data_IF_786909370441
#
_entry.id   IF_786909370441
#
_cell.length_a   1.000
_cell.length_b   1.000
_cell.length_c   1.000
_cell.angle_alpha   90.00
_cell.angle_beta   90.00
_cell.angle_gamma   90.00
#
_symmetry.space_group_name_H-M   'P 1'
#
loop_
_entity.id
_entity.type
_entity.pdbx_description
1 polymer ?
#
# COMPACT_ATOMS: atom_id res chain seq x y z
N UNK A 1 -9.84 10.97 6.65
CA UNK A 1 -9.03 9.77 7.43
C UNK A 1 -7.93 9.70 6.57
N UNK A 2 -7.18 8.88 7.01
CA UNK A 2 -5.47 8.73 6.62
C UNK A 2 -5.63 7.34 5.52
N UNK A 3 -4.81 6.98 4.74
CA UNK A 3 -4.59 5.82 4.16
C UNK A 3 -4.39 4.48 5.24
N UNK A 4 -5.18 3.58 5.32
CA UNK A 4 -4.96 2.53 6.15
C UNK A 4 -4.37 1.29 5.18
N UNK A 5 -2.96 1.52 5.37
CA UNK A 5 -1.86 0.35 5.41
C UNK A 5 -2.73 -1.20 5.66
N UNK A 6 -3.08 -1.69 5.25
CA UNK A 6 -3.27 -3.44 5.55
C UNK A 6 -2.07 -4.15 5.93
N UNK A 7 -1.63 -4.81 7.36
CA UNK A 7 -0.47 -5.48 7.56
C UNK A 7 -0.96 -6.74 8.00
N UNK A 8 -0.12 -7.64 7.76
CA UNK A 8 -0.61 -9.14 8.22
C UNK A 8 0.67 -9.51 8.56
N UNK A 9 -0.05 -9.85 9.61
CA UNK A 9 0.70 -10.14 10.98
C UNK A 9 0.76 -11.54 10.92
N UNK A 10 2.12 -12.20 11.04
CA UNK A 10 2.33 -13.97 11.02
C UNK A 10 2.87 -14.06 12.14
N UNK A 11 2.68 -14.68 13.17
CA UNK A 11 3.31 -15.24 14.68
C UNK A 11 2.61 -16.54 15.12
N UNK A 12 2.87 -17.67 15.76
CA UNK A 12 2.64 -18.34 16.60
C UNK A 12 2.53 -17.93 17.82
N UNK A 13 2.98 -17.16 18.79
CA UNK A 13 3.09 -16.24 19.96
C UNK A 13 1.53 -15.28 19.75
N UNK A 14 0.32 -15.88 20.54
CA UNK A 14 -0.43 -14.85 20.49
C UNK A 14 -0.35 -13.77 21.16
N UNK A 15 0.37 -13.77 22.24
CA UNK A 15 0.77 -12.44 23.17
C UNK A 15 1.85 -11.44 22.17
N UNK A 16 2.16 -12.08 21.25
CA UNK A 16 2.77 -10.71 20.76
C UNK A 16 2.31 -10.58 19.38
N UNK A 17 1.59 -10.93 19.13
CA UNK A 17 0.18 -10.11 17.57
C UNK A 17 -0.66 -9.47 18.12
N UNK A 18 -0.97 -10.10 19.56
CA UNK A 18 -1.76 -8.73 20.26
C UNK A 18 -1.33 -7.54 20.88
N UNK A 19 -0.02 -7.54 20.96
CA UNK A 19 1.05 -6.29 21.36
C UNK A 19 1.00 -5.85 20.26
N UNK A 20 1.25 -6.25 18.73
CA UNK A 20 1.87 -5.95 17.56
C UNK A 20 0.93 -5.24 17.08
N UNK A 21 -0.61 -6.07 17.24
CA UNK A 21 -1.95 -5.19 16.73
C UNK A 21 -2.31 -4.18 17.53
N UNK A 22 -2.27 -4.11 18.70
CA UNK A 22 -2.68 -2.86 19.27
C UNK A 22 -1.69 -2.10 19.06
N UNK A 23 -0.13 -1.89 19.32
CA UNK A 23 0.24 -0.77 18.50
C UNK A 23 0.06 -0.28 17.16
N UNK A 24 -0.09 -0.96 16.45
CA UNK A 24 -0.55 -0.75 14.92
C UNK A 24 -1.65 0.02 14.47
N UNK A 25 -2.71 -0.10 15.87
CA UNK A 25 -4.10 0.20 15.68
C UNK A 25 -4.00 1.79 16.37
N UNK A 26 -2.86 1.83 17.57
CA UNK A 26 -2.85 3.18 18.01
C UNK A 26 -2.33 4.10 16.80
N UNK A 27 -1.59 3.96 15.48
CA UNK A 27 -1.37 4.61 14.67
C UNK A 27 -2.02 4.29 13.36
N UNK A 28 -3.45 5.64 13.47
CA UNK A 28 -4.18 5.46 12.86
C UNK A 28 -3.76 5.25 11.02
N UNK A 29 -2.61 5.45 11.04
CA UNK A 29 -1.85 4.95 9.28
C UNK A 29 -2.19 3.36 9.27
N UNK A 30 -2.51 2.51 9.92
CA UNK A 30 -2.49 1.05 9.78
C UNK A 30 -3.67 0.13 10.33
N UNK A 31 -4.00 -1.23 9.38
CA UNK A 31 -5.21 -1.76 9.65
C UNK A 31 -4.34 -3.61 9.73
N UNK A 32 -4.05 -3.93 10.93
CA UNK A 32 -3.54 -4.77 11.40
C UNK A 32 -4.34 -6.08 10.80
N UNK A 33 -3.91 -7.00 10.33
CA UNK A 33 -4.69 -8.52 10.44
C UNK A 33 -3.76 -9.65 10.97
N UNK A 34 -4.21 -10.67 11.53
CA UNK A 34 -3.68 -11.87 12.00
C UNK A 34 -3.78 -12.75 11.66
N UNK A 35 -2.58 -13.93 11.51
CA UNK A 35 -2.79 -15.71 11.44
C UNK A 35 -1.75 -16.09 12.69
N UNK A 36 -1.93 -17.21 12.91
CA UNK A 36 -0.63 -18.28 13.69
C UNK A 36 -0.15 -18.86 13.21
N UNK A 37 -0.17 -19.17 12.05
CA UNK A 37 0.55 -19.92 10.98
C UNK A 37 0.41 -19.25 9.87
N UNK A 38 1.16 -20.32 8.86
CA UNK A 38 1.39 -20.54 7.31
C UNK A 38 -0.49 -20.76 6.49
N UNK A 39 -0.55 -21.98 7.16
CA UNK A 39 -1.64 -21.95 6.30
C UNK A 39 -2.78 -20.80 6.34
N UNK A 40 -3.30 -20.04 8.14
CA UNK A 40 -3.87 -19.32 7.99
C UNK A 40 -3.96 -18.08 6.74
N UNK A 41 -2.46 -17.30 7.36
CA UNK A 41 -1.50 -16.50 6.20
C UNK A 41 -2.16 -16.91 4.55
N UNK A 42 -1.58 -18.14 4.09
CA UNK A 42 -1.98 -18.25 3.21
C UNK A 42 -3.85 -18.36 2.48
N UNK A 43 -4.74 -18.97 3.66
CA UNK A 43 -5.68 -18.13 3.50
C UNK A 43 -6.32 -17.07 3.23
N UNK A 44 -5.31 -16.47 4.04
CA UNK A 44 -6.21 -14.79 4.45
C UNK A 44 -5.27 -14.05 2.98
N UNK A 45 -4.72 -14.08 2.55
CA UNK A 45 -3.85 -13.57 1.09
C UNK A 45 -4.52 -14.46 -0.32
N UNK A 46 -5.23 -15.25 -0.20
CA UNK A 46 -5.89 -15.92 -1.47
C UNK A 46 -7.70 -15.39 -1.43
N UNK A 47 -7.64 -14.38 -0.36
CA UNK A 47 -9.06 -14.30 -0.93
C UNK A 47 -8.73 -12.69 -1.57
N UNK A 48 -10.15 -12.67 -2.96
CA UNK A 48 -9.84 -11.87 -3.81
C UNK A 48 -9.79 -10.55 -3.43
N UNK A 49 -10.94 -9.81 -1.78
CA UNK A 49 -11.10 -8.83 -1.31
C UNK A 49 -10.27 -8.30 -0.89
N UNK A 50 -9.23 -8.64 0.05
CA UNK A 50 -8.15 -8.97 1.34
C UNK A 50 -6.75 -8.54 0.42
N UNK A 51 -6.09 -7.35 0.47
CA UNK A 51 -5.08 -7.34 -0.28
C UNK A 51 -4.08 -6.69 1.38
N UNK A 52 -3.23 -6.81 1.12
CA UNK A 52 -1.76 -6.02 2.12
C UNK A 52 -0.85 -5.75 1.65
N UNK A 53 -0.07 -4.62 2.20
CA UNK A 53 0.60 -3.49 2.05
C UNK A 53 1.85 -3.96 2.60
N UNK A 54 2.28 -5.14 3.49
CA UNK A 54 3.50 -5.56 4.15
C UNK A 54 2.97 -6.33 4.79
N UNK A 55 3.81 -7.51 5.28
CA UNK A 55 3.93 -8.52 5.98
C UNK A 55 4.91 -8.26 7.18
N UNK A 56 4.08 -8.38 8.01
CA UNK A 56 5.29 -8.86 9.44
C UNK A 56 5.26 -10.75 9.63
N UNK A 57 6.58 -11.33 9.69
CA UNK A 57 5.89 -12.65 9.33
C UNK A 57 7.53 -13.68 10.34
N UNK A 58 7.09 -14.64 11.03
CA UNK A 58 7.80 -15.11 12.31
C UNK A 58 8.64 -15.73 11.22
N UNK A 59 10.01 -16.44 11.38
CA UNK A 59 10.22 -17.70 10.87
C UNK A 59 10.13 -19.20 11.47
N UNK A 60 9.85 -18.89 12.51
CA UNK A 60 9.44 -19.85 13.68
C UNK A 60 8.01 -20.13 13.81
N UNK A 61 7.13 -20.88 12.70
CA UNK A 61 5.90 -21.46 12.52
C UNK A 61 5.70 -22.74 12.97
N UNK A 62 4.66 -23.16 13.19
CA UNK A 62 4.12 -24.32 13.68
C UNK A 62 4.12 -25.25 12.69
N UNK A 63 3.53 -25.04 11.33
CA UNK A 63 3.25 -25.48 9.86
C UNK A 63 4.38 -25.13 9.27
N UNK A 64 5.62 -25.09 9.34
CA UNK A 64 6.50 -24.32 8.64
C UNK A 64 7.50 -23.35 9.25
N UNK A 65 8.39 -23.14 8.35
CA UNK A 65 9.57 -22.04 7.80
C UNK A 65 8.93 -20.75 7.08
N UNK A 66 9.37 -19.65 7.92
CA UNK A 66 8.36 -18.42 7.49
C UNK A 66 9.68 -18.13 6.31
N UNK A 67 10.40 -18.30 5.86
CA UNK A 67 11.73 -18.15 5.02
C UNK A 67 11.26 -19.07 3.66
N UNK A 68 10.62 -20.46 3.88
CA UNK A 68 10.17 -20.93 2.86
C UNK A 68 8.89 -20.38 2.37
N UNK A 69 8.09 -19.95 3.29
CA UNK A 69 7.39 -19.21 2.74
C UNK A 69 7.07 -17.90 2.11
N UNK A 70 8.00 -16.83 2.23
CA UNK A 70 8.66 -15.77 1.89
C UNK A 70 9.35 -16.25 0.10
N UNK A 71 10.07 -17.29 0.25
CA UNK A 71 10.34 -17.93 -1.36
C UNK A 71 8.99 -17.79 -2.05
N UNK A 72 8.12 -18.56 -1.71
CA UNK A 72 7.42 -19.04 -2.24
C UNK A 72 6.30 -18.11 -2.44
N UNK A 73 6.23 -17.16 -1.36
CA UNK A 73 5.04 -15.78 -1.81
C UNK A 73 5.88 -14.83 -3.07
N UNK A 74 7.03 -14.85 -3.13
CA UNK A 74 7.99 -14.06 -4.13
C UNK A 74 7.91 -14.97 -5.32
N UNK A 75 7.85 -16.57 -5.47
CA UNK A 75 7.82 -17.18 -6.87
C UNK A 75 6.18 -16.58 -7.09
N UNK A 76 5.17 -16.76 -6.50
CA UNK A 76 3.50 -16.26 -6.55
C UNK A 76 3.58 -14.63 -7.66
N UNK A 77 4.84 -13.89 -7.25
CA UNK A 77 4.93 -12.77 -7.73
C UNK A 77 4.44 -11.72 -6.84
N UNK A 78 4.18 -12.03 -5.40
CA UNK A 78 3.95 -11.03 -4.42
C UNK A 78 5.25 -10.04 -4.35
N UNK A 79 5.32 -8.78 -4.48
CA UNK A 79 6.50 -7.92 -4.30
C UNK A 79 6.20 -6.77 -2.87
N UNK A 80 5.14 -7.18 -2.59
CA UNK A 80 4.76 -6.02 -0.87
C UNK A 80 6.48 -6.52 -0.06
N UNK A 81 6.34 -5.30 0.49
CA UNK A 81 7.40 -5.57 1.84
C UNK A 81 7.34 -7.02 3.02
N UNK A 82 8.39 -7.89 3.04
CA UNK A 82 7.94 -9.01 4.02
C UNK A 82 9.16 -8.28 5.28
N UNK A 83 8.85 -7.98 6.52
CA UNK A 83 9.69 -8.19 7.17
C UNK A 83 9.83 -9.51 8.45
N UNK A 84 10.87 -10.04 8.10
CA UNK A 84 10.97 -11.20 8.89
C UNK A 84 11.29 -11.06 10.47
N UNK A 85 10.72 -11.65 11.12
CA UNK A 85 10.98 -11.54 12.78
C UNK A 85 11.69 -12.92 12.99
N UNK A 86 13.05 -12.94 13.73
CA UNK A 86 13.72 -14.06 14.33
C UNK A 86 14.42 -14.12 15.36
N UNK A 87 14.25 -15.30 15.92
CA UNK A 87 14.76 -16.02 17.26
C UNK A 87 16.43 -15.87 17.38
N UNK A 88 16.70 -16.00 16.39
CA UNK A 88 18.45 -15.89 16.51
C UNK A 88 19.08 -14.96 15.71
N UNK A 89 19.85 -14.30 16.24
CA UNK A 89 21.03 -13.31 15.49
C UNK A 89 22.17 -13.38 14.76
N UNK A 90 22.77 -14.88 14.64
CA UNK A 90 23.01 -15.52 13.63
C UNK A 90 23.29 -14.65 12.04
N UNK A 91 24.54 -14.53 11.70
CA UNK A 91 25.01 -13.79 10.55
C UNK A 91 24.45 -14.47 9.50
N UNK A 92 24.50 -16.17 9.57
CA UNK A 92 24.25 -16.97 8.59
C UNK A 92 22.38 -17.19 8.54
N UNK A 93 21.64 -16.70 9.23
CA UNK A 93 20.55 -16.77 9.73
C UNK A 93 19.69 -15.17 8.56
N UNK A 94 20.18 -14.14 9.09
CA UNK A 94 20.01 -12.93 8.56
C UNK A 94 20.50 -13.43 6.59
N UNK A 95 21.48 -14.12 6.50
CA UNK A 95 21.81 -14.06 4.80
C UNK A 95 20.85 -15.00 4.17
N UNK A 96 20.81 -16.29 4.76
CA UNK A 96 19.34 -16.98 4.29
C UNK A 96 18.33 -15.98 4.22
N UNK A 97 18.27 -15.32 5.30
CA UNK A 97 16.99 -15.15 4.75
C UNK A 97 16.11 -13.13 3.85
N UNK A 98 17.29 -12.82 3.71
CA UNK A 98 17.48 -12.09 2.40
C UNK A 98 17.23 -12.20 1.19
N UNK A 99 18.24 -13.94 1.06
CA UNK A 99 18.08 -14.93 0.19
C UNK A 99 16.64 -15.45 -0.16
N UNK A 100 16.28 -15.71 0.49
CA UNK A 100 14.77 -15.64 0.53
C UNK A 100 13.62 -14.85 0.02
N UNK A 101 13.99 -13.89 -0.31
CA UNK A 101 13.38 -12.59 -0.74
C UNK A 101 12.81 -11.84 0.54
N UNK A 102 13.11 -11.54 1.31
CA UNK A 102 12.58 -11.05 2.59
C UNK A 102 13.33 -9.62 2.55
N UNK A 103 12.32 -8.64 2.55
CA UNK A 103 12.57 -6.86 2.29
C UNK A 103 13.39 -6.30 3.87
N UNK A 104 13.46 -7.18 4.74
CA UNK A 104 14.27 -6.83 6.11
C UNK A 104 14.45 -8.03 7.12
N UNK A 105 14.99 -8.10 8.00
CA UNK A 105 15.20 -8.85 8.92
C UNK A 105 15.61 -8.07 10.65
N UNK A 106 14.87 -8.40 11.68
CA UNK A 106 14.84 -8.35 13.02
C UNK A 106 14.88 -9.03 13.68
N UNK A 107 15.85 -8.88 14.63
CA UNK A 107 15.95 -10.33 15.77
C UNK A 107 14.94 -9.76 17.24
N UNK A 108 14.79 -11.03 17.11
CA UNK A 108 14.01 -10.95 18.64
C UNK A 108 14.91 -10.95 19.62
N UNK A 109 15.01 -10.34 21.50
CA UNK A 109 13.80 -9.21 21.59
C UNK A 109 14.23 -7.92 20.42
N UNK A 110 13.12 -7.21 20.35
CA UNK A 110 13.29 -6.41 19.34
C UNK A 110 12.42 -5.06 20.29
N UNK A 111 12.76 -3.71 19.59
CA UNK A 111 11.83 -3.04 20.34
C UNK A 111 10.79 -2.37 19.46
N UNK A 112 9.44 -2.19 19.46
CA UNK A 112 8.14 -2.02 18.66
C UNK A 112 8.16 -0.58 17.91
N UNK A 113 9.00 0.59 18.53
CA UNK A 113 9.11 1.87 17.58
C UNK A 113 10.32 1.58 16.54
N UNK A 114 11.20 0.59 16.67
CA UNK A 114 12.16 -0.05 15.45
C UNK A 114 11.49 -0.52 14.49
N UNK A 115 10.74 -1.44 15.11
CA UNK A 115 9.52 -1.88 14.17
C UNK A 115 9.07 -1.72 12.88
N UNK A 116 8.21 -0.11 14.10
CA UNK A 116 7.42 0.56 13.23
C UNK A 116 8.28 1.49 12.28
N UNK A 117 9.23 2.03 13.11
CA UNK A 117 10.06 3.00 11.81
C UNK A 117 10.40 2.47 10.57
N UNK A 118 11.27 1.24 10.61
CA UNK A 118 11.30 -0.07 9.81
C UNK A 118 10.41 -0.35 8.38
N UNK A 119 9.20 -0.83 9.18
CA UNK A 119 7.65 -0.80 8.23
C UNK A 119 7.47 0.39 7.63
N UNK A 120 7.13 1.71 8.32
CA UNK A 120 6.83 2.88 7.61
C UNK A 120 8.00 3.80 6.04
N UNK A 121 9.43 2.78 6.95
CA UNK A 121 10.69 2.79 5.43
C UNK A 121 10.46 2.15 4.59
N UNK A 122 9.93 0.69 4.63
CA UNK A 122 9.61 -0.24 3.38
C UNK A 122 8.50 0.24 2.45
N UNK A 123 7.56 0.68 3.33
CA UNK A 123 6.16 0.98 3.28
C UNK A 123 6.15 2.25 2.13
N UNK A 124 6.93 3.14 2.49
CA UNK A 124 7.24 4.50 1.47
C UNK A 124 7.81 3.91 0.62
N UNK A 125 9.33 3.19 0.41
CA UNK A 125 10.02 2.37 -0.64
C UNK A 125 9.68 1.98 -1.53
N UNK A 126 8.79 0.83 -0.83
CA UNK A 126 7.81 0.33 -2.17
C UNK A 126 7.12 1.01 -2.46
N UNK A 127 6.03 2.10 -2.12
CA UNK A 127 5.07 2.89 -2.82
C UNK A 127 6.07 3.57 -3.89
N UNK A 128 7.15 3.67 -3.74
CA UNK A 128 7.95 4.28 -4.89
C UNK A 128 9.02 3.37 -5.78
N UNK A 129 8.63 2.08 -5.75
CA UNK A 129 8.71 1.47 -6.73
C UNK A 129 7.90 1.18 -7.87
N UNK A 130 8.58 0.61 -8.58
CA UNK A 130 8.08 -0.04 -9.98
C UNK A 130 7.21 -1.27 -9.86
N UNK A 131 6.77 -1.92 -8.57
CA UNK A 131 6.16 -2.69 -8.22
C UNK A 131 5.09 -2.44 -7.22
N UNK A 132 5.02 -0.90 -7.10
CA UNK A 132 4.12 -0.65 -6.35
C UNK A 132 2.80 0.02 -7.17
N UNK A 133 1.25 -1.13 -6.19
CA UNK A 133 -0.08 -1.23 -6.93
C UNK A 133 -0.49 -0.90 -5.78
N UNK A 134 -1.58 0.44 -6.49
CA UNK A 134 -2.14 0.79 -6.07
C UNK A 134 -4.52 0.83 -5.60
N UNK A 135 -5.08 0.61 -4.77
CA UNK A 135 -6.25 0.44 -4.78
C UNK A 135 -7.17 1.75 -5.16
N UNK A 136 -7.86 2.29 -5.78
CA UNK A 136 -8.36 3.34 -5.98
C UNK A 136 -10.07 3.22 -6.10
N UNK A 137 -10.72 3.19 -5.36
CA UNK A 137 -12.35 2.61 -5.54
C UNK A 137 -12.08 1.03 -6.02
N UNK A 138 -12.89 1.13 -7.41
CA UNK A 138 -13.12 -0.05 -8.74
C UNK A 138 -11.82 -0.49 -9.12
N UNK A 139 -10.82 0.59 -8.79
CA UNK A 139 -9.51 0.48 -10.13
C UNK A 139 -8.45 -0.14 -9.03
N UNK A 140 -7.52 -1.45 -9.82
CA UNK A 140 -6.31 -1.42 -9.09
C UNK A 140 -4.84 -0.44 -10.53
N UNK A 141 -4.50 0.79 -9.41
CA UNK A 141 -3.21 1.68 -9.95
C UNK A 141 -1.96 1.13 -9.69
N UNK A 142 -1.41 0.98 -11.21
CA UNK A 142 -0.14 0.59 -11.19
C UNK A 142 0.35 1.89 -12.10
N UNK A 143 1.19 3.13 -11.00
CA UNK A 143 1.84 4.18 -11.24
C UNK A 143 3.13 4.14 -12.26
N UNK A 144 3.99 3.25 -12.29
CA UNK A 144 5.17 2.51 -12.90
C UNK A 144 4.75 2.39 -14.51
N UNK A 145 3.54 1.82 -14.63
CA UNK A 145 3.08 1.53 -16.12
C UNK A 145 2.31 2.95 -16.59
N UNK A 146 1.65 3.96 -15.53
CA UNK A 146 0.43 4.47 -15.76
C UNK A 146 -0.76 4.13 -16.48
N UNK A 147 -1.51 3.00 -15.50
CA UNK A 147 -2.53 2.29 -15.78
C UNK A 147 -3.48 2.05 -14.81
N UNK A 148 -4.65 2.22 -14.93
CA UNK A 148 -5.34 2.07 -14.00
C UNK A 148 -6.48 0.48 -14.83
N UNK A 149 -7.00 -0.37 -13.82
CA UNK A 149 -7.60 -1.21 -14.30
C UNK A 149 -8.73 -1.92 -13.53
N UNK A 150 -9.91 -1.68 -13.82
CA UNK A 150 -10.85 -2.31 -13.17
C UNK A 150 -11.64 -3.92 -13.74
N UNK A 151 -11.21 -4.46 -12.44
CA UNK A 151 -11.20 -5.61 -12.83
C UNK A 151 -12.54 -6.08 -13.25
N UNK A 152 -13.63 -6.08 -12.81
CA UNK A 152 -15.00 -6.79 -12.79
C UNK A 152 -15.44 -6.25 -14.18
N UNK A 153 -15.17 -4.98 -15.00
CA UNK A 153 -15.51 -5.34 -16.13
C UNK A 153 -14.58 -5.32 -17.28
N UNK A 154 -13.06 -5.71 -16.67
CA UNK A 154 -11.59 -5.88 -17.38
C UNK A 154 -11.32 -4.39 -18.25
N UNK A 155 -11.69 -3.06 -17.89
CA UNK A 155 -11.17 -2.13 -18.46
C UNK A 155 -10.15 -1.99 -18.30
N UNK A 156 -9.16 -1.51 -19.06
CA UNK A 156 -7.65 -0.96 -18.54
C UNK A 156 -7.95 0.89 -19.55
N UNK A 157 -7.60 1.98 -18.11
CA UNK A 157 -7.39 3.20 -18.69
C UNK A 157 -6.15 3.22 -18.51
N UNK A 158 -5.32 4.22 -19.66
CA UNK A 158 -4.13 4.20 -19.69
C UNK A 158 -4.18 6.00 -19.09
N UNK A 159 -2.99 6.12 -18.23
CA UNK A 159 -3.30 7.54 -17.78
C UNK A 159 -1.83 8.35 -18.04
N UNK A 160 -1.67 10.01 -18.60
CA UNK A 160 -0.79 10.46 -18.87
C UNK A 160 0.33 11.00 -17.67
N UNK A 161 1.39 11.20 -17.45
CA UNK A 161 2.16 11.33 -16.95
C UNK A 161 2.47 12.33 -15.25
N UNK A 162 1.14 13.35 -15.74
CA UNK A 162 0.20 14.12 -14.99
C UNK A 162 -0.50 13.56 -14.23
N UNK A 163 -1.21 13.15 -15.08
CA UNK A 163 -2.68 12.40 -14.04
C UNK A 163 -2.05 10.93 -13.29
N UNK A 164 -1.19 10.44 -13.98
CA UNK A 164 -0.59 9.30 -13.07
C UNK A 164 0.09 9.80 -11.26
N UNK A 165 0.71 11.01 -11.81
CA UNK A 165 1.34 11.65 -10.66
C UNK A 165 0.51 12.31 -9.95
N UNK A 166 -0.33 13.18 -10.75
CA UNK A 166 -1.99 13.37 -9.52
C UNK A 166 -2.19 12.30 -8.59
N UNK A 167 -3.07 11.10 -9.41
CA UNK A 167 -3.11 10.14 -8.57
C UNK A 167 -2.16 9.74 -7.48
N UNK A 168 -1.18 9.23 -7.89
CA UNK A 168 -0.50 9.23 -7.16
C UNK A 168 0.01 9.72 -5.56
N UNK A 169 -0.17 11.53 -6.08
CA UNK A 169 0.13 11.92 -4.91
C UNK A 169 -1.23 11.93 -3.65
N UNK A 170 -2.47 12.46 -4.53
CA UNK A 170 -3.14 11.88 -4.21
C UNK A 170 -3.62 10.89 -3.33
N UNK A 171 -3.17 9.97 -3.42
CA UNK A 171 -3.01 8.44 -2.84
C UNK A 171 -2.29 8.24 -1.31
N UNK A 172 -1.08 8.86 -1.53
CA UNK A 172 -0.22 9.10 -0.55
C UNK A 172 -0.52 10.36 0.41
N UNK A 173 -1.51 11.22 0.02
CA UNK A 173 -2.37 12.33 0.86
C UNK A 173 -3.26 11.59 1.93
N UNK A 174 -3.71 10.06 1.73
CA UNK A 174 -4.14 9.58 2.77
C UNK A 174 -5.54 9.51 2.39
N UNK A 175 -6.13 9.84 1.81
CA UNK A 175 -7.92 10.85 1.75
C UNK A 175 -7.78 12.48 2.69
N UNK A 176 -6.58 12.61 2.64
CA UNK A 176 -7.25 14.09 3.35
C UNK A 176 -6.40 15.22 1.55
N UNK A 177 -7.42 16.71 1.85
CA UNK A 177 -7.04 17.46 0.73
C UNK A 177 -5.69 17.69 1.17
N UNK A 178 -5.85 18.17 -0.77
CA UNK A 178 -4.11 18.56 -0.80
C UNK A 178 -4.93 19.91 -1.42
N UNK A 179 -4.05 20.71 -1.04
CA UNK A 179 -4.30 22.49 -2.17
C UNK A 179 -4.17 22.42 -3.12
N UNK A 180 -4.49 23.30 -3.83
CA UNK A 180 -4.04 23.62 -5.26
C UNK A 180 -2.40 23.53 -5.67
N UNK A 181 -2.21 24.23 -5.01
CA UNK A 181 -0.52 25.15 -4.85
C UNK A 181 0.52 23.83 -4.73
N UNK A 182 -0.11 23.07 -4.38
CA UNK A 182 0.77 21.76 -3.27
C UNK A 182 0.90 21.21 -4.35
N UNK A 183 0.13 20.51 -4.64
CA UNK A 183 -0.17 19.60 -5.66
C UNK A 183 0.10 20.09 -7.45
N UNK A 184 0.65 21.05 -7.25
CA UNK A 184 0.92 22.05 -8.51
C UNK A 184 2.14 21.63 -8.53
N UNK A 185 3.07 22.09 -7.18
CA UNK A 185 4.21 22.40 -7.53
C UNK A 185 4.87 20.68 -6.93
N UNK A 186 4.03 19.70 -6.08
CA UNK A 186 4.83 18.22 -6.51
C UNK A 186 4.60 17.99 -7.65
N UNK A 187 3.47 17.96 -8.42
CA UNK A 187 3.31 17.62 -9.53
C UNK A 187 4.12 18.17 -11.37
N UNK A 188 4.25 19.07 -11.19
CA UNK A 188 5.33 20.04 -12.09
C UNK A 188 6.09 20.59 -11.51
N UNK A 189 6.73 20.39 -10.46
CA UNK A 189 8.19 21.32 -9.61
C UNK A 189 7.79 23.13 -9.68
N UNK A 190 8.55 23.14 -9.33
CA UNK A 190 8.47 25.27 -8.96
C UNK A 190 8.92 25.60 -10.73
N UNK A 191 7.78 25.57 -11.28
CA UNK A 191 7.64 26.05 -12.73
C UNK A 191 6.87 27.16 -12.84
N UNK A 192 7.24 28.49 -12.67
CA UNK A 192 6.46 29.53 -12.72
C UNK A 192 5.75 30.07 -13.86
N UNK A 193 5.72 29.09 -14.76
CA UNK A 193 4.91 29.11 -16.25
C UNK A 193 4.08 28.29 -16.21
N UNK A 194 3.41 27.49 -15.08
CA UNK A 194 2.30 26.71 -15.45
C UNK A 194 1.50 27.17 -13.69
N UNK A 195 0.30 27.30 -14.34
CA UNK A 195 -0.87 27.77 -13.31
C UNK A 195 -1.92 26.68 -12.79
N UNK A 196 -2.63 27.17 -12.28
CA UNK A 196 -3.86 26.02 -11.41
C UNK A 196 -4.45 26.05 -12.42
N UNK A 197 -5.49 26.42 -13.49
CA UNK A 197 -6.13 26.07 -14.77
C UNK A 197 -5.11 25.03 -15.37
N UNK A 198 -3.69 25.25 -15.12
CA UNK A 198 -2.98 23.35 -16.24
C UNK A 198 -3.75 22.17 -14.89
N UNK A 199 -3.71 22.23 -13.96
CA UNK A 199 -4.09 21.41 -13.06
C UNK A 199 -5.51 21.19 -12.94
N UNK A 200 -6.26 22.06 -13.55
CA UNK A 200 -7.89 22.33 -13.39
C UNK A 200 -8.11 20.89 -14.69
N UNK A 201 -7.18 21.11 -15.78
CA UNK A 201 -7.28 20.86 -17.25
C UNK A 201 -7.47 19.38 -16.88
N UNK A 202 -5.96 19.04 -16.07
CA UNK A 202 -5.93 17.59 -15.94
C UNK A 202 -6.85 16.65 -15.11
N UNK A 203 -7.38 17.46 -13.59
CA UNK A 203 -8.17 16.84 -12.95
C UNK A 203 -9.81 16.76 -14.13
N UNK A 204 -9.79 17.79 -14.49
CA UNK A 204 -11.44 17.07 -15.13
C UNK A 204 -10.94 16.15 -16.48
N UNK A 205 -9.97 16.16 -17.09
CA UNK A 205 -9.46 14.93 -17.97
C UNK A 205 -9.65 13.47 -17.53
N UNK A 206 -8.88 13.82 -16.08
CA UNK A 206 -8.93 12.46 -15.07
C UNK A 206 -9.92 12.10 -14.33
N UNK A 207 -11.07 13.04 -14.21
CA UNK A 207 -12.30 12.79 -14.05
C UNK A 207 -13.59 12.02 -14.82
N UNK A 208 -13.22 12.24 -16.28
CA UNK A 208 -13.44 11.55 -17.61
C UNK A 208 -13.45 10.35 -17.45
N UNK A 209 -11.96 10.02 -17.11
CA UNK A 209 -11.28 8.48 -17.45
C UNK A 209 -12.12 7.63 -15.96
N UNK A 210 -12.31 8.15 -14.53
CA UNK A 210 -12.74 6.64 -13.45
C UNK A 210 -13.69 7.35 -13.23
N UNK A 211 -14.47 8.37 -12.86
CA UNK A 211 -15.78 8.97 -12.65
C UNK A 211 -16.94 8.48 -13.59
N UNK A 212 -17.90 8.08 -13.44
CA UNK A 212 -18.90 7.47 -14.09
C UNK A 212 -19.83 8.87 -14.16
N UNK A 213 -19.70 9.79 -13.81
CA UNK A 213 -20.61 11.02 -13.76
C UNK A 213 -19.34 11.79 -13.48
N UNK A 214 -18.58 12.65 -14.59
CA UNK A 214 -17.89 13.32 -13.68
C UNK A 214 -17.54 14.85 -13.04
N UNK A 215 -19.48 15.26 -13.77
CA UNK A 215 -19.51 16.06 -13.41
C UNK A 215 -20.24 16.12 -11.17
N UNK A 216 -20.54 15.03 -10.99
CA UNK A 216 -20.60 14.36 -9.21
C UNK A 216 -19.19 13.57 -8.71
N UNK A 217 -18.50 14.02 -9.36
CA UNK A 217 -17.15 13.58 -8.15
C UNK A 217 -17.28 12.86 -7.12
N UNK A 218 -16.55 11.47 -6.96
CA UNK A 218 -16.83 10.54 -5.91
C UNK A 218 -15.43 10.12 -5.50
N UNK A 219 -14.72 9.70 -6.67
CA UNK A 219 -13.16 9.49 -6.19
C UNK A 219 -12.17 10.55 -6.32
N UNK A 220 -12.35 11.47 -6.98
CA UNK A 220 -11.39 12.70 -6.61
C UNK A 220 -12.26 13.51 -6.89
N UNK A 221 -12.76 14.03 -5.23
CA UNK A 221 -13.44 15.05 -5.11
C UNK A 221 -12.72 16.56 -4.56
N UNK A 222 -13.14 17.90 -4.88
CA UNK A 222 -12.94 18.54 -4.77
C UNK A 222 -13.51 19.09 -3.54
N UNK A 223 -12.18 19.67 -2.65
CA UNK A 223 -12.84 19.80 -1.19
C UNK A 223 -11.60 20.62 -0.60
N UNK A 224 -12.15 21.65 0.07
CA UNK A 224 -10.92 22.95 1.19
C UNK A 224 -10.37 23.79 0.04
N UNK A 225 -10.68 23.53 -1.15
CA UNK A 225 -9.74 24.69 -2.04
C UNK A 225 -8.98 23.81 -2.29
N UNK A 226 -8.77 22.72 -2.42
CA UNK A 226 -8.03 21.95 -3.23
C UNK A 226 -8.16 20.80 -3.55
N UNK A 227 -7.76 18.80 -3.92
CA UNK A 227 -8.43 18.01 -4.28
C UNK A 227 -8.33 16.65 -3.23
N UNK A 228 -9.35 15.94 -3.01
CA UNK A 228 -9.00 15.07 -2.23
C UNK A 228 -9.79 13.36 -2.91
N UNK A 229 -8.58 12.88 -2.84
CA UNK A 229 -8.74 11.03 -3.77
C UNK A 229 -9.58 10.52 -2.52
N UNK A 230 -11.11 9.73 -2.75
CA UNK A 230 -11.81 8.91 -1.85
C UNK A 230 -11.17 7.57 -2.16
N UNK A 231 -10.46 7.02 -1.47
CA UNK A 231 -10.11 5.75 -2.00
C UNK A 231 -10.85 4.36 -1.34
N UNK A 232 -12.13 4.57 -0.91
CA UNK A 232 -12.95 3.32 -0.84
C UNK A 232 -14.22 3.64 -1.33
N UNK A 233 -14.53 4.93 -2.32
CA UNK A 233 -15.67 4.98 -2.97
C UNK A 233 -16.05 3.65 -4.06
N UNK A 234 -16.72 2.54 -3.28
CA UNK A 234 -16.56 1.34 -3.85
C UNK A 234 -17.95 1.30 -5.12
N UNK A 235 -18.04 0.39 -5.77
CA UNK A 235 -18.75 0.17 -7.10
C UNK A 235 -20.31 0.59 -6.59
N UNK A 236 -21.14 1.28 -7.18
CA UNK A 236 -22.25 1.63 -7.51
C UNK A 236 -23.10 0.62 -7.54
N UNK A 237 -23.42 -0.47 -6.86
CA UNK A 237 -24.54 -1.37 -7.35
C UNK A 237 -25.27 -0.91 -7.94
N UNK A 238 -25.88 -1.33 -9.11
CA UNK A 238 -26.89 -0.57 -9.82
C UNK A 238 -28.28 -1.38 -9.52
#
# INVERSE_FOLDING_TARGET
MTAHHPILIVDDDPALRGTLTEQLLADAEFTPAEAGSIAEAEAMLAKPDQRFDAIILDVGLPDGDGRNFCARLRQQGVKIPVIMLTGSAEEQDVVRGLDSGATDYIAKPFRLAELMARLRAHLRNFENSEDAVFQIGPYTFRPAVKLLHEPVKNKRIRLTDKEAAILKYLYRAGGKSVGRQVLLNEVWGYNAAVTTHTLETHVYRLRQKIEPEPAQARLLITEGGGYRLNQEAGPQAA
#
